data_IF_127712427905
#
_entry.id   IF_127712427905
#
_cell.length_a   1.000
_cell.length_b   1.000
_cell.length_c   1.000
_cell.angle_alpha   90.00
_cell.angle_beta   90.00
_cell.angle_gamma   90.00
#
_symmetry.space_group_name_H-M   'P 1'
#
loop_
_entity.id
_entity.type
_entity.pdbx_description
1 polymer ?
#
# COMPACT_ATOMS: atom_id res chain seq x y z
N UNK A 1 -35.24 -38.29 0.17
CA UNK A 1 -34.14 -38.10 1.10
C UNK A 1 -32.87 -38.63 1.33
N UNK A 2 -32.00 -37.39 1.27
CA UNK A 2 -30.22 -37.67 0.86
C UNK A 2 -30.10 -36.00 0.96
N UNK A 3 -29.86 -35.64 1.64
CA UNK A 3 -29.64 -34.20 1.54
C UNK A 3 -27.63 -34.74 1.70
N UNK A 4 -27.22 -34.29 0.55
CA UNK A 4 -25.75 -34.11 0.09
C UNK A 4 -25.20 -33.06 1.11
N UNK A 5 -24.84 -33.33 2.06
CA UNK A 5 -23.71 -32.74 2.83
C UNK A 5 -21.99 -31.81 2.94
N UNK A 6 -22.15 -30.60 1.83
CA UNK A 6 -21.25 -30.22 1.60
C UNK A 6 -20.61 -30.07 2.65
N UNK A 7 -19.39 -30.60 2.25
CA UNK A 7 -18.21 -30.97 3.49
C UNK A 7 -18.28 -29.08 4.18
N UNK A 8 -17.72 -29.52 5.14
CA UNK A 8 -17.55 -27.42 6.06
C UNK A 8 -15.79 -27.28 5.40
N UNK A 9 -15.41 -27.84 4.54
CA UNK A 9 -14.15 -27.73 3.77
C UNK A 9 -14.03 -27.16 2.83
N UNK A 10 -15.31 -26.92 2.14
CA UNK A 10 -15.32 -26.12 1.03
C UNK A 10 -16.57 -24.63 0.81
N UNK A 11 -16.54 -24.34 2.37
CA UNK A 11 -17.12 -23.33 2.83
C UNK A 11 -15.94 -22.70 3.23
N UNK A 12 -14.81 -23.24 3.73
CA UNK A 12 -13.36 -22.07 3.90
C UNK A 12 -13.15 -21.02 3.22
N UNK A 13 -13.54 -19.93 4.06
CA UNK A 13 -12.79 -18.89 3.34
C UNK A 13 -11.40 -19.08 3.18
N UNK A 14 -11.14 -19.61 2.17
CA UNK A 14 -9.26 -19.44 1.88
C UNK A 14 -8.96 -18.41 1.94
N UNK A 15 -8.77 -17.51 3.19
CA UNK A 15 -7.84 -16.32 2.73
C UNK A 15 -6.21 -16.30 1.93
N UNK A 16 -6.04 -16.36 1.58
CA UNK A 16 -4.59 -15.84 0.92
C UNK A 16 -3.67 -15.57 1.73
N UNK A 17 -3.09 -16.57 1.76
CA UNK A 17 -2.06 -16.47 2.30
C UNK A 17 -0.91 -15.62 2.42
N UNK A 18 -0.78 -14.59 2.70
CA UNK A 18 0.40 -13.07 2.43
C UNK A 18 1.55 -13.75 2.85
N UNK A 19 2.38 -13.60 1.76
CA UNK A 19 3.66 -14.01 1.82
C UNK A 19 4.80 -13.74 2.74
N UNK A 20 5.61 -13.68 3.39
CA UNK A 20 6.59 -13.24 4.43
C UNK A 20 6.74 -11.93 3.74
N UNK A 21 6.56 -10.95 4.89
CA UNK A 21 7.09 -9.45 4.00
C UNK A 21 9.08 -9.36 3.37
N UNK A 22 9.14 -9.13 2.58
CA UNK A 22 10.07 -9.11 1.63
C UNK A 22 10.89 -7.87 2.28
N UNK A 23 12.39 -7.83 2.55
CA UNK A 23 12.79 -7.06 2.78
C UNK A 23 12.69 -5.32 1.81
N UNK A 24 12.95 -4.49 2.63
CA UNK A 24 11.98 -3.25 1.71
C UNK A 24 13.18 -2.00 1.69
N UNK A 25 13.17 -0.82 1.15
CA UNK A 25 14.24 0.20 1.09
C UNK A 25 13.24 0.93 2.18
N UNK A 26 13.26 1.07 3.60
CA UNK A 26 12.37 2.12 4.41
C UNK A 26 13.09 3.39 4.30
N UNK A 27 14.87 3.60 3.75
CA UNK A 27 15.03 5.00 3.70
C UNK A 27 14.71 5.48 2.36
N UNK A 28 13.66 4.61 1.49
CA UNK A 28 13.13 5.58 0.79
C UNK A 28 11.64 5.65 0.67
N UNK A 29 10.91 4.38 0.84
CA UNK A 29 9.19 4.90 1.14
C UNK A 29 8.71 4.39 2.63
N UNK A 30 9.46 4.97 3.79
CA UNK A 30 9.17 4.27 5.21
C UNK A 30 7.82 4.48 5.54
N UNK A 31 6.65 4.33 4.86
CA UNK A 31 5.30 4.00 4.89
C UNK A 31 4.52 4.20 3.79
N UNK A 32 3.94 2.81 3.31
CA UNK A 32 2.73 3.00 2.66
C UNK A 32 1.63 2.21 2.90
N UNK A 33 0.09 2.45 2.28
CA UNK A 33 -0.99 2.10 2.47
C UNK A 33 -2.30 1.88 2.09
N UNK A 34 -2.77 0.94 1.99
CA UNK A 34 -3.85 0.78 0.71
C UNK A 34 -5.21 1.23 1.99
N UNK A 35 -5.74 2.33 2.17
CA UNK A 35 -6.81 3.01 3.41
C UNK A 35 -7.46 4.35 2.30
N UNK A 36 -8.25 4.17 3.33
CA UNK A 36 -9.59 5.32 2.53
C UNK A 36 -9.31 5.34 1.14
N UNK A 37 -9.30 4.55 0.72
CA UNK A 37 -10.07 4.27 -1.21
C UNK A 37 -8.83 5.02 -1.99
N UNK A 38 -7.65 4.77 -1.23
CA UNK A 38 -6.36 5.57 -2.07
C UNK A 38 -5.23 4.35 -1.87
N UNK A 39 -4.68 4.22 -2.60
CA UNK A 39 -2.94 3.88 -2.26
C UNK A 39 -2.34 5.57 -1.61
N UNK A 40 -1.83 5.28 -0.80
CA UNK A 40 -0.98 6.20 -0.09
C UNK A 40 0.20 6.67 0.94
N UNK A 41 0.79 7.28 1.29
CA UNK A 41 1.63 6.78 2.06
C UNK A 41 3.14 7.89 1.86
N UNK A 42 4.19 8.11 2.92
CA UNK A 42 5.58 8.67 2.81
C UNK A 42 6.49 8.26 2.21
N UNK A 43 7.02 9.11 1.44
CA UNK A 43 8.28 9.19 0.87
C UNK A 43 9.47 9.67 1.13
N UNK A 44 10.34 9.51 1.47
CA UNK A 44 11.63 10.16 2.18
C UNK A 44 11.90 11.35 0.40
N UNK A 45 12.56 12.55 1.05
CA UNK A 45 13.19 13.72 -0.53
C UNK A 45 14.23 12.56 -0.96
N UNK A 46 15.33 12.25 0.17
CA UNK A 46 16.45 11.54 -0.24
C UNK A 46 17.94 13.12 -0.23
N UNK A 47 17.43 13.78 -0.17
CA UNK A 47 18.53 15.14 0.22
C UNK A 47 18.13 15.45 1.52
N UNK A 48 17.37 15.52 2.66
CA UNK A 48 16.99 16.00 4.15
C UNK A 48 16.17 15.08 4.87
N UNK A 49 16.61 14.37 5.17
CA UNK A 49 16.30 13.56 6.54
C UNK A 49 14.91 14.15 7.03
N UNK A 50 14.62 15.33 7.41
CA UNK A 50 13.25 16.07 7.86
C UNK A 50 12.42 16.14 7.08
N UNK A 51 12.49 15.97 5.42
CA UNK A 51 11.61 16.43 4.43
C UNK A 51 11.11 15.08 3.92
N UNK A 52 10.02 14.75 4.28
CA UNK A 52 9.27 13.83 3.29
C UNK A 52 8.28 14.45 2.64
N UNK A 53 7.39 13.89 1.87
CA UNK A 53 6.79 14.09 1.03
C UNK A 53 5.46 12.88 1.24
N UNK A 54 4.29 13.10 1.44
CA UNK A 54 3.09 12.79 1.56
C UNK A 54 2.60 12.71 -0.29
N UNK A 55 2.54 11.36 -0.62
CA UNK A 55 1.81 11.25 -1.74
C UNK A 55 0.56 10.18 -1.74
N UNK A 56 -0.26 10.49 -2.86
CA UNK A 56 -1.55 9.32 -2.59
C UNK A 56 -2.23 9.58 -4.26
N UNK A 57 -2.88 8.54 -4.61
CA UNK A 57 -3.46 7.91 -5.57
C UNK A 57 -4.97 7.37 -5.16
N UNK A 58 -6.15 8.13 -5.74
CA UNK A 58 -7.56 7.57 -5.61
C UNK A 58 -7.55 6.12 -6.18
N UNK A 59 -7.94 5.22 -5.68
CA UNK A 59 -8.71 4.17 -6.60
C UNK A 59 -9.79 4.86 -7.65
N UNK A 60 -10.02 4.45 -8.87
CA UNK A 60 -11.01 4.26 -9.77
C UNK A 60 -10.63 5.74 -10.40
N UNK A 61 -10.52 6.81 -10.05
CA UNK A 61 -10.08 7.86 -10.79
C UNK A 61 -8.33 8.25 -10.51
N UNK A 62 -7.81 7.47 -10.48
CA UNK A 62 -6.31 8.22 -9.84
C UNK A 62 -5.80 9.25 -9.97
N UNK A 63 -6.85 10.06 -9.27
CA UNK A 63 -6.56 11.29 -8.45
C UNK A 63 -5.36 11.27 -8.08
N UNK A 64 -4.39 12.12 -7.74
CA UNK A 64 -3.22 12.32 -7.66
C UNK A 64 -2.53 13.59 -6.68
N UNK A 65 -2.19 13.35 -5.27
CA UNK A 65 -1.83 14.26 -4.93
C UNK A 65 0.01 14.18 -4.12
N UNK A 66 0.44 15.07 -4.11
CA UNK A 66 1.82 14.91 -3.52
C UNK A 66 2.81 16.21 -3.02
N UNK A 67 2.38 16.68 -1.79
CA UNK A 67 2.97 17.52 -0.70
C UNK A 67 3.68 16.93 0.00
N UNK A 68 4.94 18.27 0.12
CA UNK A 68 5.81 17.52 1.43
C UNK A 68 5.01 17.85 2.96
N UNK A 69 5.90 17.51 4.33
CA UNK A 69 5.12 17.34 5.36
C UNK A 69 4.60 18.77 5.65
N UNK A 70 5.44 19.80 5.07
CA UNK A 70 5.14 21.34 5.07
C UNK A 70 4.02 21.56 4.17
N UNK A 71 3.32 21.04 3.34
CA UNK A 71 1.98 21.53 2.64
C UNK A 71 2.86 21.97 1.69
N UNK A 72 3.48 22.03 0.97
CA UNK A 72 3.95 22.60 0.11
C UNK A 72 3.95 21.80 -1.54
N UNK A 73 3.62 22.31 -2.71
CA UNK A 73 3.37 21.20 -3.73
C UNK A 73 4.34 20.54 -4.24
N UNK A 74 4.60 19.05 -4.72
CA UNK A 74 5.68 18.60 -5.18
C UNK A 74 5.80 19.20 -6.75
N UNK A 75 7.24 19.85 -7.20
CA UNK A 75 7.26 20.31 -8.08
C UNK A 75 7.13 19.76 -9.38
N UNK A 76 7.38 18.16 -8.81
CA UNK A 76 7.33 16.90 -10.10
C UNK A 76 5.95 16.60 -10.33
N UNK A 77 4.99 16.70 -9.53
CA UNK A 77 3.17 16.70 -9.73
C UNK A 77 2.42 17.25 -10.57
N UNK A 78 3.19 17.48 -11.72
CA UNK A 78 2.60 18.58 -12.20
C UNK A 78 1.89 17.99 -13.68
N UNK A 79 1.10 17.47 -14.07
CA UNK A 79 0.08 17.05 -15.10
C UNK A 79 0.20 15.22 -15.17
N UNK A 80 0.96 14.60 -14.56
CA UNK A 80 1.49 13.16 -13.95
C UNK A 80 1.76 13.00 -12.91
N UNK A 81 2.43 11.39 -12.60
CA UNK A 81 2.72 10.75 -11.65
C UNK A 81 4.28 11.41 -11.17
N UNK A 82 4.08 12.34 -10.16
CA UNK A 82 5.78 12.37 -10.16
C UNK A 82 6.55 11.02 -9.36
N UNK A 83 8.23 11.39 -9.22
CA UNK A 83 8.82 10.59 -8.83
C UNK A 83 8.43 9.91 -7.71
N UNK A 84 7.85 10.77 -6.77
CA UNK A 84 7.79 10.06 -5.04
C UNK A 84 6.21 8.92 -5.20
N UNK A 85 5.32 9.66 -6.21
CA UNK A 85 4.12 8.84 -6.33
C UNK A 85 4.54 7.15 -6.96
N UNK A 86 5.40 6.96 -8.02
CA UNK A 86 5.90 5.84 -8.71
C UNK A 86 6.71 5.09 -7.54
N UNK A 87 7.83 5.80 -7.20
CA UNK A 87 8.21 4.87 -5.55
C UNK A 87 7.24 4.62 -4.88
N UNK A 88 5.82 5.07 -4.70
CA UNK A 88 4.99 4.87 -3.75
C UNK A 88 4.64 3.69 -4.65
N UNK A 89 4.11 3.65 -5.70
CA UNK A 89 3.96 2.50 -5.82
C UNK A 89 4.08 0.85 -6.12
N UNK A 90 5.44 1.55 -5.97
CA UNK A 90 6.74 0.48 -6.90
C UNK A 90 6.70 -0.30 -4.90
N UNK A 91 6.97 0.17 -4.35
CA UNK A 91 6.83 -0.33 -2.94
C UNK A 91 5.08 -0.97 -2.50
N UNK A 92 4.25 -0.12 -2.78
CA UNK A 92 2.63 -1.02 -2.54
C UNK A 92 2.88 -2.34 -2.84
N UNK A 93 3.39 -2.65 -4.42
CA UNK A 93 3.83 -3.66 -4.93
C UNK A 93 4.65 -4.85 -4.43
N UNK A 94 5.39 -4.25 -3.81
CA UNK A 94 6.51 -5.08 -3.34
C UNK A 94 5.69 -5.99 -1.68
N UNK A 95 5.31 -4.35 -1.13
CA UNK A 95 4.32 -4.86 0.08
C UNK A 95 3.37 -5.52 0.20
N UNK A 96 2.46 -6.00 -0.62
CA UNK A 96 1.43 -5.88 -0.83
C UNK A 96 0.98 -7.17 -2.28
N UNK A 97 1.57 -7.23 -3.10
CA UNK A 97 1.32 -7.91 -4.33
C UNK A 97 0.75 -6.81 -5.19
N UNK A 98 1.07 -7.16 -6.38
CA UNK A 98 0.94 -6.37 -7.45
C UNK A 98 -0.72 -6.52 -7.71
N UNK A 99 -1.17 -7.60 -7.80
CA UNK A 99 -3.20 -8.29 -7.94
C UNK A 99 -3.79 -7.50 -6.63
N UNK A 100 -3.31 -7.26 -5.53
CA UNK A 100 -4.00 -6.82 -4.30
C UNK A 100 -3.69 -4.88 -4.76
N UNK A 101 -2.75 -4.73 -5.33
CA UNK A 101 -3.06 -3.12 -5.42
C UNK A 101 -3.46 -2.68 -6.50
N UNK A 102 -3.51 -3.66 -7.47
CA UNK A 102 -4.32 -3.71 -8.93
C UNK A 102 -5.99 -3.38 -8.40
N UNK A 103 -6.14 -4.80 -7.75
CA UNK A 103 -8.19 -4.45 -7.47
C UNK A 103 -8.27 -3.45 -6.41
N UNK A 104 -7.39 -3.10 -5.37
CA UNK A 104 -7.50 -1.97 -4.78
C UNK A 104 -7.70 -0.99 -5.70
N UNK A 105 -6.95 -0.88 -6.18
CA UNK A 105 -6.68 0.95 -6.91
C UNK A 105 -8.03 0.60 -8.46
N UNK A 106 -8.60 -0.68 -8.66
CA UNK A 106 -9.31 -0.83 -9.89
C UNK A 106 -8.87 -0.55 -11.28
N UNK A 107 -7.59 -0.72 -11.10
CA UNK A 107 -6.84 -0.51 -12.38
C UNK A 107 -7.00 -2.12 -13.15
N UNK A 108 -7.50 -2.28 -14.07
CA UNK A 108 -7.93 -3.08 -15.18
C UNK A 108 -6.54 -4.10 -15.96
N UNK A 109 -5.85 -4.82 -15.82
CA UNK A 109 -4.78 -5.47 -15.69
C UNK A 109 -5.27 -6.54 -17.07
N UNK A 110 -4.60 -6.73 -17.50
CA UNK A 110 -4.56 -8.03 -18.46
C UNK A 110 -3.91 -9.05 -18.37
N UNK A 111 -4.55 -10.69 -18.94
CA UNK A 111 -4.72 -11.39 -17.81
C UNK A 111 -2.85 -12.27 -17.80
N UNK A 112 -2.17 -10.84 -17.92
CA UNK A 112 -0.32 -11.20 -17.36
C UNK A 112 -0.28 -10.84 -16.05
N UNK A 113 0.70 -11.17 -15.23
CA UNK A 113 0.68 -10.64 -13.77
C UNK A 113 1.34 -9.22 -14.17
N UNK A 114 0.58 -8.47 -13.09
CA UNK A 114 0.78 -7.00 -13.07
C UNK A 114 2.07 -6.86 -12.15
N UNK A 115 2.78 -5.82 -12.98
CA UNK A 115 4.02 -4.92 -11.52
C UNK A 115 3.64 -3.68 -11.69
N UNK A 116 4.58 -2.97 -11.47
CA UNK A 116 4.63 -1.49 -10.79
C UNK A 116 4.54 -0.84 -12.25
N UNK A 117 5.17 -0.99 -13.07
CA UNK A 117 5.31 -0.17 -14.00
C UNK A 117 3.90 -0.80 -14.76
N UNK A 118 3.30 -1.35 -15.43
CA UNK A 118 2.27 -1.59 -15.98
C UNK A 118 1.17 -1.10 -15.35
N UNK A 119 0.88 -0.66 -14.10
CA UNK A 119 0.05 -0.69 -12.97
C UNK A 119 0.22 0.87 -13.42
N UNK A 120 1.61 1.62 -13.21
CA UNK A 120 1.68 2.82 -13.45
C UNK A 120 1.19 3.66 -15.37
N UNK A 121 1.72 2.40 -15.58
CA UNK A 121 1.09 2.70 -17.19
C UNK A 121 -0.34 2.92 -17.21
N UNK A 122 -1.13 1.91 -16.90
CA UNK A 122 -2.50 1.94 -16.94
C UNK A 122 -3.35 2.95 -16.27
N UNK A 123 -2.46 3.06 -15.46
CA UNK A 123 -3.14 4.68 -14.80
C UNK A 123 -3.18 5.76 -15.26
N UNK A 124 -1.16 6.17 -15.71
CA UNK A 124 -1.43 7.29 -16.54
C UNK A 124 -2.00 7.24 -17.72
N UNK A 125 -2.30 6.33 -18.44
CA UNK A 125 -3.43 6.68 -19.69
C UNK A 125 -4.68 7.31 -19.70
N UNK A 126 -5.14 6.94 -18.32
CA UNK A 126 -6.42 7.67 -18.59
C UNK A 126 -6.34 8.96 -18.23
N UNK A 127 -5.19 9.60 -18.34
CA UNK A 127 -4.60 11.13 -17.92
C UNK A 127 -5.23 11.86 -16.32
N UNK A 128 -4.98 11.01 -15.08
CA UNK A 128 -5.56 11.51 -14.54
C UNK A 128 -5.50 13.15 -13.84
N UNK A 129 -6.33 13.63 -12.93
CA UNK A 129 -6.72 14.78 -12.63
C UNK A 129 -5.50 14.81 -11.17
N UNK A 130 -5.06 15.92 -11.51
CA UNK A 130 -4.24 16.44 -9.91
C UNK A 130 -5.17 16.89 -8.96
N UNK A 131 -5.47 15.93 -7.85
CA UNK A 131 -6.54 16.16 -6.66
C UNK A 131 -5.99 17.18 -5.68
N UNK A 132 -6.51 17.06 -4.80
CA UNK A 132 -6.30 17.87 -3.23
C UNK A 132 -5.50 17.29 -2.30
N UNK A 133 -4.85 17.82 -1.89
CA UNK A 133 -3.16 17.23 -0.74
C UNK A 133 -4.20 16.90 1.06
N UNK A 134 -5.50 17.08 0.45
CA UNK A 134 -6.86 16.72 2.00
C UNK A 134 -6.06 15.59 2.68
N UNK A 135 -5.92 14.71 2.05
CA UNK A 135 -4.82 12.98 2.41
C UNK A 135 -3.59 13.45 3.44
N UNK A 136 -2.89 14.69 3.23
CA UNK A 136 -2.00 14.52 3.38
C UNK A 136 -1.54 14.48 5.05
N UNK A 137 -2.40 15.25 5.55
CA UNK A 137 -2.34 15.73 6.95
C UNK A 137 -2.50 13.93 7.79
N UNK A 138 -3.95 13.26 7.32
CA UNK A 138 -4.35 12.11 7.89
C UNK A 138 -3.15 11.41 7.78
N UNK A 139 -2.55 11.09 6.66
CA UNK A 139 -1.85 10.24 6.82
C UNK A 139 -0.13 10.33 7.46
N UNK A 140 -0.02 11.76 7.36
CA UNK A 140 1.21 12.08 7.84
C UNK A 140 1.26 11.46 9.56
N UNK A 141 -0.48 11.88 10.39
CA UNK A 141 -0.20 11.38 11.56
C UNK A 141 -0.27 9.65 11.81
N UNK A 142 -0.94 9.15 10.85
CA UNK A 142 -0.68 7.33 10.84
C UNK A 142 0.67 7.37 10.45
N UNK A 143 1.53 8.27 9.61
CA UNK A 143 2.89 7.41 9.61
C UNK A 143 3.71 7.60 11.12
N UNK A 144 3.11 9.16 11.77
CA UNK A 144 3.86 9.44 12.99
C UNK A 144 3.37 7.89 13.97
N UNK A 145 1.94 7.94 14.27
CA UNK A 145 1.62 6.82 14.85
C UNK A 145 2.80 5.30 14.46
N UNK A 146 2.71 5.14 13.12
CA UNK A 146 3.62 3.90 12.63
C UNK A 146 5.52 4.19 13.62
N UNK A 147 5.58 5.58 13.26
CA UNK A 147 7.14 5.43 14.01
C UNK A 147 7.09 4.96 15.37
N UNK A 148 6.36 5.55 16.44
CA UNK A 148 6.15 5.11 17.89
C UNK A 148 6.30 3.87 17.98
N UNK A 149 5.72 2.72 17.07
CA UNK A 149 5.61 1.24 17.24
C UNK A 149 6.80 0.89 17.19
N UNK A 150 7.53 1.47 16.55
CA UNK A 150 9.32 1.32 16.27
C UNK A 150 9.98 1.71 17.29
N UNK A 151 9.67 2.39 18.59
CA UNK A 151 10.20 2.64 19.43
C UNK A 151 9.89 1.43 20.93
N UNK A 152 9.15 0.48 20.48
CA UNK A 152 8.89 -0.78 21.22
C UNK A 152 10.54 -1.64 20.66
N UNK A 153 10.86 -2.55 21.60
CA UNK A 153 11.82 -3.58 21.72
C UNK A 153 10.85 -4.45 20.97
N UNK A 154 10.95 -4.97 19.58
CA UNK A 154 10.78 -6.33 19.24
C UNK A 154 10.42 -7.64 19.76
N UNK A 155 9.29 -7.92 20.39
CA UNK A 155 8.92 -9.26 21.24
C UNK A 155 8.41 -10.57 20.21
N UNK A 156 9.25 -11.62 20.27
CA UNK A 156 8.67 -12.90 20.05
C UNK A 156 7.88 -14.14 20.47
N UNK A 157 7.97 -13.57 21.76
CA UNK A 157 7.10 -14.04 22.98
C UNK A 157 5.47 -14.36 22.32
N UNK A 158 4.86 -15.30 22.71
CA UNK A 158 3.54 -16.08 21.79
C UNK A 158 2.69 -15.08 23.08
N UNK A 159 1.97 -13.83 21.97
CA UNK A 159 0.84 -13.17 21.90
C UNK A 159 -0.33 -14.30 22.86
N UNK A 160 -1.04 -14.03 23.75
CA UNK A 160 -1.81 -15.21 24.28
C UNK A 160 -3.21 -14.78 23.91
N UNK A 161 -3.24 -13.41 22.99
CA UNK A 161 -4.23 -12.67 22.98
C UNK A 161 -4.23 -13.00 21.02
N UNK A 162 -3.53 -13.71 20.62
CA UNK A 162 -3.25 -13.90 19.49
C UNK A 162 -3.31 -15.30 18.88
N UNK A 163 -4.16 -16.26 19.69
CA UNK A 163 -4.07 -17.45 19.27
C UNK A 163 -5.26 -17.66 18.84
N UNK A 164 -6.00 -16.65 18.76
CA UNK A 164 -7.49 -17.05 17.30
C UNK A 164 -7.09 -16.49 16.65
N UNK A 165 -6.02 -15.76 16.16
CA UNK A 165 -5.77 -15.79 14.32
C UNK A 165 -4.67 -16.86 14.06
N UNK A 166 -5.32 -17.91 13.04
CA UNK A 166 -4.73 -19.21 12.42
C UNK A 166 -3.08 -18.69 12.02
N UNK A 167 -2.52 -19.10 12.91
CA UNK A 167 -0.42 -18.82 12.79
C UNK A 167 -1.03 -19.52 11.15
N UNK A 168 -0.08 -18.78 10.19
CA UNK A 168 0.21 -19.19 8.60
C UNK A 168 1.05 -20.30 8.94
N UNK A 169 0.76 -21.89 9.05
CA UNK A 169 1.55 -22.56 8.82
C UNK A 169 2.56 -22.69 8.51
N UNK A 170 3.93 -22.53 8.66
CA UNK A 170 5.29 -22.84 7.96
C UNK A 170 4.93 -24.25 7.31
N UNK A 171 4.51 -24.35 5.97
CA UNK A 171 4.29 -25.63 5.30
C UNK A 171 5.86 -26.08 5.28
N UNK A 172 6.58 -27.38 6.13
CA UNK A 172 7.51 -28.12 5.34
C UNK A 172 8.32 -28.43 4.49
#
# INVERSE_FOLDING_TARGET
MGDGALSVWERSSTVRVVPPARPRKLSKVPFVELADGRLQGVVSSGSDIGRVYVSSVAAGTYAFACSTNNNRPCGGARGTFCNHIRALITEAVLQYGAGRVARYLKVDTEDAEPDAASLTGAMTVTRPAQGDTSAAAPVFSRFLRHLAYLEFEPVTTPLPEMQWFPTTRTVA
#
